data_IF_341504647250
#
_entry.id   IF_341504647250
#
_cell.length_a   1.000
_cell.length_b   1.000
_cell.length_c   1.000
_cell.angle_alpha   90.00
_cell.angle_beta   90.00
_cell.angle_gamma   90.00
#
_symmetry.space_group_name_H-M   'P 1'
#
loop_
_entity.id
_entity.type
_entity.pdbx_description
1 polymer ?
#
# COMPACT_ATOMS: atom_id res chain seq x y z
N UNK A 1 -11.50 8.67 10.47
CA UNK A 1 -10.58 8.16 10.43
C UNK A 1 -8.75 8.70 10.86
N UNK A 2 -7.41 7.57 10.80
CA UNK A 2 -6.60 7.56 10.48
C UNK A 2 -5.91 6.64 9.95
N UNK A 3 -4.79 7.60 9.97
CA UNK A 3 -3.62 6.63 8.88
C UNK A 3 -2.36 6.54 9.64
N UNK A 4 -1.77 5.31 9.91
CA UNK A 4 -0.78 4.84 10.02
C UNK A 4 -0.01 3.91 9.61
N UNK A 5 1.17 3.51 10.09
CA UNK A 5 2.24 2.57 9.72
C UNK A 5 1.23 1.06 10.11
N UNK A 6 1.51 -0.17 9.15
CA UNK A 6 0.37 -1.31 9.51
C UNK A 6 1.25 -1.98 10.54
N UNK A 7 0.70 -2.89 11.08
CA UNK A 7 0.98 -3.87 12.55
C UNK A 7 0.75 -5.18 12.26
N UNK A 8 1.05 -5.78 12.99
CA UNK A 8 0.99 -7.18 12.94
C UNK A 8 -0.10 -7.28 13.21
N UNK A 9 -1.63 -6.75 13.62
CA UNK A 9 -2.67 -6.74 14.11
C UNK A 9 -3.85 -6.57 12.90
N UNK A 10 -2.86 -6.15 11.81
CA UNK A 10 -3.43 -5.45 10.74
C UNK A 10 -3.79 -6.71 9.56
N UNK A 11 -2.34 -7.79 10.18
CA UNK A 11 -2.57 -8.61 8.94
C UNK A 11 -3.47 -9.40 8.64
N UNK A 12 -4.67 -10.09 8.80
CA UNK A 12 -5.70 -10.37 8.53
C UNK A 12 -6.39 -9.68 8.06
N UNK A 13 -7.25 -8.40 8.43
CA UNK A 13 -7.60 -7.08 7.59
C UNK A 13 -6.70 -7.00 6.21
N UNK A 14 -5.96 -6.64 5.85
CA UNK A 14 -4.83 -6.02 5.08
C UNK A 14 -4.96 -7.50 3.83
N UNK A 15 -4.87 -9.38 4.40
CA UNK A 15 -5.17 -10.17 3.60
C UNK A 15 -6.59 -10.27 2.95
N UNK A 16 -7.57 -10.11 3.65
CA UNK A 16 -8.95 -9.62 3.44
C UNK A 16 -9.14 -8.85 1.94
N UNK A 17 -8.16 -7.37 2.14
CA UNK A 17 -8.57 -6.59 0.95
C UNK A 17 -7.56 -6.94 0.05
N UNK A 18 -6.65 -7.85 0.20
CA UNK A 18 -5.50 -8.39 -1.07
C UNK A 18 -6.35 -9.47 -1.76
N UNK A 19 -7.06 -9.75 -0.81
CA UNK A 19 -8.32 -10.97 -1.63
C UNK A 19 -9.50 -10.74 -2.12
N UNK A 20 -10.08 -9.44 -1.91
CA UNK A 20 -10.90 -9.06 -2.56
C UNK A 20 -10.15 -8.41 -3.25
N UNK A 21 -9.52 -7.87 -4.33
CA UNK A 21 -8.64 -7.20 -5.12
C UNK A 21 -8.76 -8.38 -5.88
N UNK A 22 -8.03 -9.22 -5.58
CA UNK A 22 -7.50 -10.94 -6.46
C UNK A 22 -8.78 -11.08 -7.01
N UNK A 23 -10.00 -11.10 -6.29
CA UNK A 23 -11.26 -11.94 -6.80
C UNK A 23 -11.75 -11.52 -7.76
N UNK A 24 -11.75 -9.92 -7.60
CA UNK A 24 -12.29 -8.99 -8.96
C UNK A 24 -11.39 -8.70 -9.97
N UNK A 25 -9.88 -9.15 -10.30
CA UNK A 25 -9.05 -9.31 -11.29
C UNK A 25 -9.15 -10.94 -11.93
N UNK A 26 -9.60 -11.31 -10.94
CA UNK A 26 -9.79 -13.19 -11.16
C UNK A 26 -11.22 -12.96 -11.83
N UNK A 27 -12.56 -12.57 -11.87
CA UNK A 27 -13.41 -12.15 -12.28
C UNK A 27 -13.16 -11.66 -13.98
N UNK A 28 -12.61 -10.70 -13.77
CA UNK A 28 -12.48 -9.99 -15.26
C UNK A 28 -11.30 -10.91 -15.86
N UNK A 29 -10.01 -11.73 -15.53
CA UNK A 29 -9.48 -12.45 -16.03
C UNK A 29 -9.03 -13.76 -16.02
N UNK A 30 -9.75 -14.29 -15.63
CA UNK A 30 -9.47 -15.87 -14.93
C UNK A 30 -8.59 -17.00 -15.44
N UNK A 31 -7.88 -16.04 -17.06
CA UNK A 31 -6.95 -16.82 -17.34
C UNK A 31 -5.46 -16.13 -16.92
N UNK A 32 -5.62 -15.31 -15.75
CA UNK A 32 -4.07 -15.04 -15.79
C UNK A 32 -4.57 -15.02 -14.30
N UNK A 33 -4.96 -14.53 -13.25
CA UNK A 33 -5.86 -14.67 -11.96
C UNK A 33 -6.25 -16.07 -11.31
N UNK A 34 -6.04 -16.21 -10.41
CA UNK A 34 -6.59 -17.35 -9.49
C UNK A 34 -7.79 -17.22 -8.15
N UNK A 35 -9.03 -17.14 -8.03
CA UNK A 35 -9.79 -16.37 -7.15
C UNK A 35 -9.77 -17.21 -6.14
N UNK A 36 -9.81 -16.69 -4.76
CA UNK A 36 -9.83 -17.08 -3.49
C UNK A 36 -8.62 -16.99 -2.81
N UNK A 37 -7.11 -17.14 -3.64
CA UNK A 37 -5.77 -17.07 -3.11
C UNK A 37 -5.67 -15.61 -2.59
N UNK A 38 -4.25 -15.11 -2.00
CA UNK A 38 -3.79 -14.18 -1.84
C UNK A 38 -2.65 -13.61 -2.29
N UNK A 39 -2.01 -12.59 -2.51
CA UNK A 39 -0.30 -12.01 -3.15
C UNK A 39 0.09 -12.31 -1.89
N UNK A 40 0.04 -12.19 -0.79
CA UNK A 40 0.91 -12.47 0.18
C UNK A 40 0.67 -13.27 1.61
N UNK A 41 1.36 -14.16 1.91
CA UNK A 41 1.47 -15.27 3.08
C UNK A 41 1.33 -14.41 4.27
N UNK A 42 0.94 -14.04 5.27
CA UNK A 42 0.75 -13.53 7.02
C UNK A 42 2.91 -13.64 7.25
N UNK A 43 3.46 -14.64 6.86
CA UNK A 43 4.69 -14.61 6.95
C UNK A 43 5.77 -13.50 6.09
N UNK A 44 5.22 -13.18 4.82
CA UNK A 44 5.63 -12.36 4.04
C UNK A 44 5.24 -10.93 4.11
N UNK A 45 3.94 -10.70 5.12
CA UNK A 45 3.82 -9.65 5.10
C UNK A 45 4.19 -9.02 6.33
N UNK A 46 4.83 -9.97 7.48
CA UNK A 46 5.29 -9.79 8.65
C UNK A 46 6.89 -9.06 8.44
N UNK A 47 7.20 -9.55 7.31
CA UNK A 47 8.67 -9.16 6.86
C UNK A 47 8.57 -7.91 6.20
N UNK A 48 7.38 -7.65 5.34
CA UNK A 48 7.17 -6.46 4.37
C UNK A 48 6.80 -5.22 5.73
N UNK A 49 6.52 -5.40 6.50
CA UNK A 49 6.00 -4.71 7.50
C UNK A 49 6.91 -3.72 8.62
N UNK A 50 8.22 -4.98 8.72
CA UNK A 50 8.92 -4.59 9.27
C UNK A 50 10.28 -4.48 8.23
N UNK A 51 10.04 -3.55 7.47
CA UNK A 51 10.74 -3.40 6.42
C UNK A 51 10.80 -2.14 6.12
N UNK A 52 12.17 -1.01 6.52
CA UNK A 52 11.57 0.61 6.47
C UNK A 52 11.40 0.65 5.22
N UNK A 53 12.23 -0.14 4.20
CA UNK A 53 12.25 -0.06 2.58
C UNK A 53 10.73 -0.13 1.79
N UNK A 54 9.79 -0.48 2.39
CA UNK A 54 8.89 -1.10 2.11
C UNK A 54 7.22 -0.50 2.95
N UNK A 55 7.48 0.34 3.37
CA UNK A 55 6.48 1.18 4.25
C UNK A 55 5.08 0.79 3.50
N UNK A 56 4.05 -0.20 4.49
CA UNK A 56 2.66 0.03 4.38
C UNK A 56 1.89 0.58 5.18
N UNK A 57 0.97 1.14 4.74
CA UNK A 57 -0.25 2.26 5.70
C UNK A 57 -1.54 1.81 5.41
N UNK A 58 -1.86 2.19 6.59
CA UNK A 58 -3.61 1.86 7.00
C UNK A 58 -4.57 2.59 7.30
N UNK A 59 -5.22 2.79 6.26
CA UNK A 59 -6.30 3.93 7.01
C UNK A 59 -7.38 2.81 8.01
N UNK A 60 -7.67 3.50 9.29
CA UNK A 60 -8.53 2.78 9.78
C UNK A 60 -9.59 3.82 10.57
N UNK A 61 -10.62 3.13 10.56
CA UNK A 61 -11.71 3.68 10.97
C UNK A 61 -11.37 4.08 13.16
N UNK A 62 -12.84 4.29 13.54
CA UNK A 62 -12.75 4.61 15.01
C UNK A 62 -12.67 3.69 15.65
N UNK A 63 -12.65 2.49 15.59
CA UNK A 63 -12.58 1.37 16.19
C UNK A 63 -11.41 0.26 15.65
N UNK A 64 -10.50 1.54 15.15
CA UNK A 64 -8.71 0.72 14.33
C UNK A 64 -9.38 -0.22 13.19
N UNK A 65 -10.54 -0.29 12.56
CA UNK A 65 -10.96 -1.22 11.67
C UNK A 65 -10.06 -1.19 10.87
N UNK A 66 -9.50 -1.65 9.84
CA UNK A 66 -8.49 -1.10 8.15
C UNK A 66 -9.64 -1.01 7.08
N UNK A 67 -10.13 -0.03 6.85
CA UNK A 67 -10.73 0.53 5.63
C UNK A 67 -9.88 0.63 4.20
N UNK A 68 -8.57 0.85 4.00
CA UNK A 68 -7.55 0.87 2.98
C UNK A 68 -6.29 0.30 3.62
N UNK A 69 -5.45 0.45 2.51
CA UNK A 69 -4.33 0.23 2.49
C UNK A 69 -3.26 1.32 1.13
N UNK A 70 -1.53 1.51 1.69
CA UNK A 70 -0.59 1.27 0.61
C UNK A 70 -0.04 0.96 1.00
N UNK A 71 0.71 -0.06 -0.22
CA UNK A 71 1.95 -1.01 -0.32
C UNK A 71 2.96 0.32 -0.73
N UNK A 72 4.39 0.59 -0.60
CA UNK A 72 5.19 1.38 -0.85
C UNK A 72 6.38 0.63 -0.97
N UNK A 73 7.21 1.15 -1.84
CA UNK A 73 9.40 0.84 -1.94
C UNK A 73 9.74 2.37 -2.08
N UNK A 74 10.91 2.13 -1.13
CA UNK A 74 11.73 3.43 -1.23
C UNK A 74 12.69 3.13 -2.33
N UNK A 75 13.15 3.70 -3.26
CA UNK A 75 13.45 3.25 -3.95
C UNK A 75 14.71 3.98 -4.47
N UNK A 76 15.93 3.92 -4.64
CA UNK A 76 16.80 5.05 -5.09
C UNK A 76 16.77 5.24 -6.25
N UNK A 77 17.10 6.54 -7.17
CA UNK A 77 16.83 6.81 -8.30
C UNK A 77 18.43 6.57 -9.15
N UNK A 78 18.22 5.92 -10.44
CA UNK A 78 19.52 5.54 -10.78
C UNK A 78 20.56 6.50 -11.10
N UNK A 79 21.39 6.75 -10.64
CA UNK A 79 22.99 7.23 -10.56
C UNK A 79 23.38 7.80 -11.93
N UNK A 80 23.37 8.78 -12.63
CA UNK A 80 23.82 9.02 -14.07
C UNK A 80 25.13 10.72 -13.42
N UNK A 81 26.09 10.31 -14.21
CA UNK A 81 27.09 11.76 -14.40
C UNK A 81 26.85 13.00 -13.93
N UNK A 82 25.35 13.55 -14.41
CA UNK A 82 24.91 14.78 -14.42
C UNK A 82 23.42 14.73 -13.64
N UNK A 83 23.32 14.00 -12.47
CA UNK A 83 22.26 14.22 -11.85
C UNK A 83 22.50 13.82 -10.59
N UNK A 84 21.89 14.17 -9.54
CA UNK A 84 22.31 14.43 -8.02
C UNK A 84 21.58 13.22 -7.62
N UNK A 85 22.12 12.00 -6.88
CA UNK A 85 21.45 10.71 -6.67
C UNK A 85 20.02 11.45 -5.55
N UNK A 86 18.82 10.76 -5.82
CA UNK A 86 17.49 11.16 -4.86
C UNK A 86 16.68 9.85 -4.85
N UNK A 87 16.31 9.76 -3.98
CA UNK A 87 15.33 8.88 -3.33
C UNK A 87 13.84 8.90 -3.55
N UNK A 88 13.03 7.96 -4.23
CA UNK A 88 11.40 8.31 -4.71
C UNK A 88 10.63 7.13 -3.89
N UNK A 89 9.30 7.33 -3.84
CA UNK A 89 8.85 6.36 -2.99
C UNK A 89 7.72 5.92 -3.89
N UNK A 90 7.71 4.45 -3.77
CA UNK A 90 6.81 4.43 -5.10
C UNK A 90 5.49 3.91 -4.48
N UNK A 91 4.16 4.09 -4.77
CA UNK A 91 2.82 3.36 -3.74
C UNK A 91 2.89 2.44 -5.41
N UNK A 92 3.16 0.83 -5.09
CA UNK A 92 3.54 -0.36 -5.62
C UNK A 92 1.79 -0.28 -5.42
N UNK A 93 0.96 -0.73 -4.80
CA UNK A 93 -0.63 -0.93 -4.50
C UNK A 93 -1.37 0.46 -3.82
N UNK A 94 -2.55 0.78 -4.30
CA UNK A 94 -3.47 1.28 -3.18
C UNK A 94 -4.67 1.24 -2.95
N UNK A 95 -5.91 0.44 -2.01
CA UNK A 95 -6.79 -0.67 -2.65
C UNK A 95 -7.94 -0.08 -1.00
N UNK A 96 -8.83 0.41 -1.24
CA UNK A 96 -9.82 0.53 -0.65
C UNK A 96 -10.68 -0.40 -0.04
N UNK A 97 -11.52 -1.01 0.85
CA UNK A 97 -12.68 -1.57 1.02
C UNK A 97 -13.91 -1.49 0.15
N UNK A 98 -14.33 -2.35 -0.79
CA UNK A 98 -15.33 -1.94 -1.64
C UNK A 98 -16.54 -2.02 -0.76
N UNK A 99 -16.71 -2.13 0.57
CA UNK A 99 -17.83 -1.76 0.69
C UNK A 99 -17.97 -0.53 1.92
N UNK A 100 -17.02 0.36 1.35
CA UNK A 100 -16.34 2.18 2.15
C UNK A 100 -17.13 2.65 1.19
N UNK A 101 -17.26 3.91 1.29
CA UNK A 101 -17.96 4.64 0.16
C UNK A 101 -18.20 6.07 0.67
N UNK A 102 -17.59 7.03 -0.05
CA UNK A 102 -17.64 8.31 -0.08
C UNK A 102 -17.03 8.88 1.32
N UNK A 103 -15.79 8.23 1.80
CA UNK A 103 -15.19 8.85 2.74
C UNK A 103 -13.81 9.37 2.21
N UNK A 104 -13.52 9.12 1.05
CA UNK A 104 -12.15 9.28 0.29
C UNK A 104 -10.86 8.83 0.85
N UNK A 105 -11.00 7.47 0.93
CA UNK A 105 -10.54 7.09 1.85
C UNK A 105 -9.28 6.75 0.78
N UNK A 106 -8.78 6.70 -0.48
CA UNK A 106 -7.58 6.65 -1.03
C UNK A 106 -6.99 7.56 -1.38
N UNK A 107 -7.70 8.86 -1.95
CA UNK A 107 -7.24 10.35 -1.84
C UNK A 107 -6.64 10.61 -0.47
N UNK A 108 -6.84 10.24 0.84
CA UNK A 108 -6.41 10.78 2.17
C UNK A 108 -5.12 9.61 2.07
N UNK A 109 -5.10 8.42 2.24
CA UNK A 109 -4.25 7.97 1.88
C UNK A 109 -2.94 7.68 1.14
N UNK A 110 -3.12 8.38 -0.35
CA UNK A 110 -2.77 8.97 -0.75
C UNK A 110 -1.30 10.55 -0.70
N UNK A 111 -2.46 11.68 -0.14
CA UNK A 111 -1.81 12.37 0.47
C UNK A 111 -0.86 12.22 2.19
N UNK A 112 -1.28 11.28 2.86
CA UNK A 112 -0.21 11.13 3.94
C UNK A 112 0.75 10.10 3.11
N UNK A 113 0.56 9.50 2.27
CA UNK A 113 2.19 8.82 1.03
C UNK A 113 3.02 10.16 1.45
N UNK A 114 2.18 11.01 0.33
CA UNK A 114 3.28 12.14 0.23
C UNK A 114 3.83 12.95 1.20
N UNK A 115 2.97 13.18 2.58
CA UNK A 115 3.57 14.00 3.54
C UNK A 115 4.72 13.16 4.35
N UNK A 116 4.62 11.49 4.37
CA UNK A 116 5.49 10.81 4.98
C UNK A 116 6.89 10.62 3.98
N UNK A 117 6.53 10.68 2.46
CA UNK A 117 7.66 10.82 1.73
C UNK A 117 8.63 12.24 1.77
N UNK A 118 8.08 13.45 2.10
CA UNK A 118 8.87 14.60 2.20
C UNK A 118 9.62 14.42 3.62
N UNK A 119 8.86 13.49 4.77
CA UNK A 119 9.86 13.50 5.86
C UNK A 119 11.00 12.37 5.87
N UNK A 120 10.93 11.34 4.69
CA UNK A 120 12.06 10.54 4.85
C UNK A 120 12.80 11.24 3.43
N UNK A 121 12.60 12.22 3.40
CA UNK A 121 13.62 12.85 2.16
C UNK A 121 13.32 12.74 0.58
N UNK A 122 12.26 11.46 0.53
CA UNK A 122 12.17 11.43 -0.56
C UNK A 122 11.78 12.62 -1.71
N UNK A 123 12.49 12.73 -3.15
CA UNK A 123 12.53 13.62 -3.94
C UNK A 123 11.09 13.70 -4.89
N UNK A 124 10.40 12.86 -4.61
CA UNK A 124 9.09 12.53 -5.42
C UNK A 124 8.34 11.09 -4.99
N UNK A 125 6.99 11.04 -5.36
CA UNK A 125 6.30 10.03 -4.98
C UNK A 125 5.44 9.88 -6.60
N UNK A 126 5.93 8.08 -6.48
CA UNK A 126 5.14 7.96 -7.71
C UNK A 126 3.97 6.35 -7.41
N UNK A 127 3.56 7.13 -8.36
CA UNK A 127 2.37 6.00 -8.11
C UNK A 127 1.66 5.55 -9.68
N UNK A 128 1.92 3.55 -9.14
CA UNK A 128 1.78 2.83 -10.42
C UNK A 128 0.48 3.03 -10.55
N UNK A 129 0.17 2.78 -11.91
CA UNK A 129 -1.22 2.48 -12.43
C UNK A 129 -1.57 1.03 -13.01
#
# INVERSE_FOLDING_TARGET
>A
MNIRLAEEKDIDSVIKLLTQVLNIHAKIRPDIFIGGTTKYTKEELMEIFNDANRPVYVAVDENDSVMGYAFCIKKKQPFSTNMVPFDSLFIDDLCVDQNIRGKHVGQKLFEHVKEEAKKMGCYEVIRRN
#
